data_IF_819281664452
#
_entry.id   IF_819281664452
#
_cell.length_a   1.000
_cell.length_b   1.000
_cell.length_c   1.000
_cell.angle_alpha   90.00
_cell.angle_beta   90.00
_cell.angle_gamma   90.00
#
_symmetry.space_group_name_H-M   'P 1'
#
loop_
_entity.id
_entity.type
_entity.pdbx_description
1 polymer ?
#
# COMPACT_ATOMS: atom_id res chain seq x y z
N UNK A 1 -22.82 7.22 12.18
CA UNK A 1 -22.10 5.76 12.43
C UNK A 1 -21.24 5.72 11.82
N UNK A 2 -20.11 5.59 12.06
CA UNK A 2 -18.92 5.23 11.72
C UNK A 2 -19.09 3.47 11.20
N UNK A 3 -18.67 3.49 9.75
CA UNK A 3 -18.47 1.45 9.66
C UNK A 3 -18.00 0.80 10.26
N UNK A 4 -17.61 -0.32 9.72
CA UNK A 4 -17.12 -1.59 10.29
C UNK A 4 -15.74 -1.30 9.57
N UNK A 5 -14.86 -1.23 10.34
CA UNK A 5 -12.88 -1.00 10.02
C UNK A 5 -12.79 -2.36 9.14
N UNK A 6 -12.48 -3.14 8.49
CA UNK A 6 -12.18 -3.88 7.71
C UNK A 6 -10.64 -4.18 7.30
N UNK A 7 -10.02 -5.38 7.99
CA UNK A 7 -8.39 -5.91 7.37
C UNK A 7 -8.66 -6.62 6.24
N UNK A 8 -7.89 -6.63 5.54
CA UNK A 8 -8.19 -7.88 3.75
C UNK A 8 -6.27 -7.70 4.24
N UNK A 9 -6.12 -9.23 4.38
CA UNK A 9 -4.58 -9.92 3.93
C UNK A 9 -4.97 -10.33 1.98
N UNK A 10 -3.70 -9.68 1.65
CA UNK A 10 -3.67 -9.73 -0.17
C UNK A 10 -2.31 -10.47 -0.48
N UNK A 11 -1.40 -10.36 0.34
CA UNK A 11 -0.70 -11.47 0.27
C UNK A 11 0.48 -11.34 1.44
N UNK A 12 0.68 -12.77 1.70
CA UNK A 12 1.59 -13.09 2.94
C UNK A 12 2.22 -14.30 2.61
N UNK A 13 2.86 -13.64 1.20
CA UNK A 13 4.52 -14.62 0.62
C UNK A 13 5.48 -13.68 1.03
N UNK A 14 6.92 -14.78 1.44
CA UNK A 14 7.86 -14.28 1.41
C UNK A 14 9.10 -14.30 0.40
N UNK A 15 10.24 -13.67 0.05
CA UNK A 15 10.85 -13.63 -1.15
C UNK A 15 10.94 -14.97 -1.70
N UNK A 16 10.00 -16.35 -1.17
CA UNK A 16 10.20 -17.49 -1.59
C UNK A 16 9.21 -17.56 -2.91
N UNK A 17 9.13 -17.80 -3.75
CA UNK A 17 8.24 -17.81 -4.97
C UNK A 17 7.66 -18.85 -5.01
N UNK A 18 6.79 -18.77 -3.44
CA UNK A 18 4.97 -20.03 -3.06
C UNK A 18 4.15 -19.37 -4.54
N UNK A 19 3.82 -19.92 -5.34
CA UNK A 19 3.02 -20.08 -6.21
C UNK A 19 1.43 -19.72 -5.48
N UNK A 20 1.09 -19.83 -4.36
CA UNK A 20 -0.20 -20.06 -3.25
C UNK A 20 -0.23 -18.67 -2.76
N UNK A 21 1.00 -18.17 -2.55
CA UNK A 21 0.86 -17.11 -1.87
C UNK A 21 1.51 -15.88 -2.29
N UNK A 22 0.71 -14.73 -2.64
CA UNK A 22 1.13 -13.21 -3.16
C UNK A 22 2.09 -12.55 -2.25
N UNK A 23 3.53 -12.28 -2.74
CA UNK A 23 3.83 -11.25 -1.75
C UNK A 23 3.36 -10.15 -0.72
N UNK A 24 3.80 -9.92 0.51
CA UNK A 24 3.57 -9.22 1.81
C UNK A 24 2.55 -7.73 1.00
N UNK A 25 1.50 -7.44 2.09
CA UNK A 25 0.12 -6.80 1.38
C UNK A 25 -0.90 -6.92 2.05
N UNK A 26 -1.55 -5.76 2.79
CA UNK A 26 -2.54 -5.63 2.96
C UNK A 26 -4.00 -4.60 2.81
N UNK A 27 -4.60 -4.65 3.42
CA UNK A 27 -5.37 -3.36 3.01
C UNK A 27 -6.05 -2.84 4.56
N UNK A 28 -6.45 -1.75 4.95
CA UNK A 28 -6.98 -1.59 6.17
C UNK A 28 -8.36 -0.76 4.68
N UNK A 29 -9.57 -0.86 5.48
CA UNK A 29 -10.77 -0.53 4.67
C UNK A 29 -11.32 -0.08 5.88
N UNK A 30 -11.81 1.76 5.55
CA UNK A 30 -12.20 2.16 6.62
C UNK A 30 -14.20 2.29 5.29
N UNK A 31 -15.01 3.12 5.51
CA UNK A 31 -16.09 3.30 5.11
C UNK A 31 -15.98 3.72 3.96
N UNK A 32 -15.21 4.93 3.53
CA UNK A 32 -14.80 5.44 2.21
C UNK A 32 -13.44 5.31 1.46
N UNK A 33 -12.33 4.67 2.46
CA UNK A 33 -11.16 4.44 2.02
C UNK A 33 -10.38 3.30 2.04
N UNK A 34 -9.32 2.96 1.12
CA UNK A 34 -8.22 1.75 1.60
C UNK A 34 -6.85 2.04 1.48
N UNK A 35 -6.40 1.88 2.43
CA UNK A 35 -5.02 1.82 2.75
C UNK A 35 -4.15 0.57 2.69
N UNK A 36 -3.59 0.66 1.82
CA UNK A 36 -2.63 -0.15 1.58
C UNK A 36 -1.42 -0.39 2.03
N UNK A 37 -1.05 -1.32 2.98
CA UNK A 37 0.16 -1.48 3.49
C UNK A 37 0.94 -2.78 3.08
N UNK A 38 2.19 -2.53 2.34
CA UNK A 38 3.10 -2.84 1.72
C UNK A 38 2.62 -3.41 0.35
N UNK A 39 3.25 -3.23 -1.14
CA UNK A 39 3.05 -3.75 -2.64
C UNK A 39 3.96 -4.77 -3.07
N UNK A 40 3.87 -6.27 -2.45
CA UNK A 40 4.91 -7.09 -3.11
C UNK A 40 4.00 -7.33 -4.20
N UNK A 41 4.36 -8.47 -5.28
CA UNK A 41 4.12 -8.86 -6.06
C UNK A 41 2.65 -9.87 -6.36
N UNK A 42 1.59 -9.02 -6.88
CA UNK A 42 0.11 -9.78 -7.20
C UNK A 42 -0.88 -9.28 -6.38
N UNK A 43 -0.81 -8.80 -5.00
CA UNK A 43 -1.29 -7.99 -4.22
C UNK A 43 -2.29 -6.90 -5.35
N UNK A 44 -2.46 -6.52 -6.20
CA UNK A 44 -3.22 -5.45 -6.96
C UNK A 44 -4.85 -6.54 -7.10
N UNK A 45 -4.11 -7.80 -7.89
CA UNK A 45 -4.94 -8.72 -8.50
C UNK A 45 -5.93 -9.24 -7.55
N UNK A 46 -5.34 -9.58 -5.72
CA UNK A 46 -6.03 -9.99 -4.96
C UNK A 46 -6.84 -9.07 -4.93
N UNK A 47 -6.37 -7.31 -4.13
CA UNK A 47 -7.21 -6.68 -3.64
C UNK A 47 -8.46 -6.54 -5.50
N UNK A 48 -8.35 -6.55 -6.50
CA UNK A 48 -9.26 -6.56 -6.97
C UNK A 48 -10.39 -7.48 -7.30
N UNK A 49 -9.74 -8.91 -6.72
CA UNK A 49 -10.91 -9.87 -6.49
C UNK A 49 -12.15 -9.68 -5.24
N UNK A 50 -11.39 -8.82 -4.80
CA UNK A 50 -12.70 -8.40 -3.45
C UNK A 50 -13.43 -7.59 -3.77
N UNK A 51 -13.26 -6.73 -4.90
CA UNK A 51 -13.88 -5.58 -4.82
C UNK A 51 -15.25 -6.32 -6.14
N UNK A 52 -16.38 -5.29 -6.10
CA UNK A 52 -17.33 -5.64 -6.86
C UNK A 52 -17.55 -6.01 -8.39
N UNK A 53 -16.75 -5.42 -9.14
CA UNK A 53 -16.25 -5.43 -10.38
C UNK A 53 -15.85 -6.74 -10.56
N UNK A 54 -15.36 -7.57 -9.49
CA UNK A 54 -14.30 -8.80 -10.00
C UNK A 54 -15.39 -9.69 -9.38
N UNK A 55 -16.23 -9.58 -8.68
CA UNK A 55 -17.50 -10.71 -7.58
C UNK A 55 -17.55 -10.48 -6.48
N UNK A 56 -16.43 -9.57 -6.13
CA UNK A 56 -16.31 -9.57 -4.68
C UNK A 56 -17.83 -8.60 -3.66
N UNK A 57 -17.45 -8.30 -2.57
CA UNK A 57 -18.23 -8.20 -1.91
C UNK A 57 -17.63 -6.25 -1.46
N UNK A 58 -16.59 -6.35 -1.65
CA UNK A 58 -16.10 -5.09 -0.38
C UNK A 58 -16.04 -3.41 -2.11
N UNK A 59 -17.06 -2.54 -2.15
CA UNK A 59 -17.18 -1.62 -3.43
C UNK A 59 -15.81 -1.03 -3.04
N UNK A 60 -15.33 -0.41 -1.93
CA UNK A 60 -13.82 0.06 -1.77
C UNK A 60 -12.50 -0.10 -2.49
N UNK A 61 -12.63 -1.78 -2.64
CA UNK A 61 -11.89 -2.49 -3.03
C UNK A 61 -11.17 -2.28 -4.86
N UNK A 62 -12.66 -1.16 -5.14
CA UNK A 62 -12.27 -1.05 -6.93
C UNK A 62 -10.95 -0.30 -6.60
N UNK A 63 -9.97 -1.11 -7.32
CA UNK A 63 -8.33 -0.68 -7.52
C UNK A 63 -8.48 0.38 -8.35
N UNK A 64 -9.18 1.56 -8.99
CA UNK A 64 -9.39 2.89 -9.49
C UNK A 64 -9.47 3.82 -7.82
N UNK A 65 -9.80 3.47 -6.81
CA UNK A 65 -10.06 4.16 -5.77
C UNK A 65 -8.56 4.09 -4.63
N UNK A 66 -7.73 3.58 -5.17
CA UNK A 66 -6.85 3.10 -4.15
C UNK A 66 -6.08 4.91 -4.15
N UNK A 67 -5.80 5.17 -3.01
CA UNK A 67 -4.71 6.50 -2.92
C UNK A 67 -3.55 6.79 -1.98
N UNK A 68 -3.78 5.68 -1.21
CA UNK A 68 -2.72 5.46 0.11
C UNK A 68 -2.32 4.31 -0.25
N UNK A 69 -0.82 4.15 -0.19
CA UNK A 69 -0.38 3.21 0.09
C UNK A 69 1.29 3.90 1.37
N UNK A 70 1.32 2.72 2.02
CA UNK A 70 2.55 2.85 3.34
C UNK A 70 3.52 1.41 2.87
N UNK A 71 4.51 1.84 2.98
CA UNK A 71 5.64 0.72 2.76
C UNK A 71 6.55 0.63 4.29
N UNK A 72 6.17 -0.93 4.35
CA UNK A 72 7.58 -0.90 6.02
C UNK A 72 8.48 -0.56 5.29
N UNK A 73 9.16 -1.57 4.32
CA UNK A 73 10.73 -1.43 4.38
C UNK A 73 11.22 -1.93 2.65
N UNK A 74 12.34 -1.89 2.28
CA UNK A 74 12.58 -1.82 0.83
C UNK A 74 13.01 -3.33 -0.12
N UNK A 75 12.41 -4.39 1.09
CA UNK A 75 12.95 -5.90 0.32
C UNK A 75 11.88 -6.31 -0.47
N UNK A 76 12.15 -6.83 -1.56
CA UNK A 76 11.49 -7.32 -2.92
C UNK A 76 10.24 -7.57 -2.62
N UNK A 77 9.91 -8.32 -2.03
CA UNK A 77 9.11 -9.15 -1.71
C UNK A 77 8.17 -8.07 -0.88
N UNK A 78 8.18 -6.91 -0.56
CA UNK A 78 7.33 -5.60 -0.30
C UNK A 78 6.80 -4.89 -1.48
N UNK A 79 7.85 -4.94 -2.05
CA UNK A 79 8.19 -3.59 -2.96
C UNK A 79 7.83 -4.23 -4.58
N UNK A 80 8.20 -5.24 -5.11
CA UNK A 80 7.90 -5.56 -6.62
C UNK A 80 6.43 -5.50 -7.51
N UNK A 81 5.79 -5.19 -6.24
CA UNK A 81 4.28 -4.62 -7.14
C UNK A 81 3.91 -3.48 -7.61
N UNK A 82 5.04 -2.72 -7.14
CA UNK A 82 5.29 -1.16 -7.24
C UNK A 82 4.24 -0.61 -8.69
N UNK A 83 4.91 -1.51 -9.70
CA UNK A 83 4.64 -1.18 -11.19
C UNK A 83 3.27 -1.14 -11.50
N UNK A 84 2.84 -2.44 -10.96
CA UNK A 84 1.09 -2.64 -10.83
C UNK A 84 0.45 -1.91 -10.15
N UNK A 85 0.63 -1.62 -9.08
CA UNK A 85 0.55 -0.34 -8.29
C UNK A 85 -0.06 1.37 -8.75
N UNK A 86 0.85 1.56 -9.31
CA UNK A 86 1.15 2.77 -9.93
C UNK A 86 0.37 2.70 -11.38
N UNK A 87 0.27 1.89 -11.97
CA UNK A 87 -0.19 1.53 -13.57
C UNK A 87 -1.52 1.20 -13.53
N UNK A 88 -2.05 0.17 -13.21
CA UNK A 88 -2.78 -0.71 -13.32
C UNK A 88 -4.37 -0.35 -12.81
N UNK A 89 -4.20 0.76 -11.62
CA UNK A 89 -5.35 1.62 -11.03
C UNK A 89 -5.43 3.12 -11.96
N UNK A 90 -4.39 3.49 -12.62
CA UNK A 90 -4.73 4.47 -13.54
C UNK A 90 -4.92 3.86 -14.97
N UNK A 91 -4.89 2.94 -15.37
CA UNK A 91 -5.54 2.15 -16.38
C UNK A 91 -7.27 2.05 -16.29
N UNK A 92 -7.31 1.79 -15.20
CA UNK A 92 -8.44 1.31 -14.50
C UNK A 92 -9.18 2.67 -14.42
N UNK A 93 -8.60 3.85 -13.77
CA UNK A 93 -9.50 5.47 -13.90
C UNK A 93 -9.03 5.98 -12.82
N UNK A 94 -8.31 5.59 -11.95
CA UNK A 94 -7.54 6.26 -10.95
C UNK A 94 -7.31 8.16 -11.42
N UNK A 95 -7.91 8.94 -11.14
CA UNK A 95 -7.29 10.16 -12.00
C UNK A 95 -5.98 10.89 -10.56
N UNK A 96 -6.15 10.56 -9.84
CA UNK A 96 -5.28 11.85 -8.79
C UNK A 96 -4.15 10.76 -8.48
N UNK A 97 -3.11 11.44 -8.25
CA UNK A 97 -1.70 11.00 -7.87
C UNK A 97 -1.86 9.67 -6.46
N UNK A 98 -1.22 8.48 -6.38
CA UNK A 98 -1.30 7.79 -5.64
C UNK A 98 -0.39 8.75 -4.15
N UNK A 99 -0.91 8.85 -3.11
CA UNK A 99 0.11 9.28 -2.22
C UNK A 99 1.20 8.28 -1.19
N UNK A 100 1.85 8.08 -1.36
CA UNK A 100 2.88 7.06 -1.37
C UNK A 100 4.14 7.28 0.34
N UNK A 101 3.60 6.68 0.98
CA UNK A 101 4.38 6.80 2.61
C UNK A 101 5.66 5.82 2.41
N UNK A 102 6.85 5.60 2.72
CA UNK A 102 7.71 4.83 3.05
C UNK A 102 9.14 5.74 3.26
N UNK A 103 10.54 4.46 3.21
CA UNK A 103 11.64 4.87 3.86
C UNK A 103 12.12 5.57 2.66
N UNK A 104 13.51 6.02 3.08
CA UNK A 104 14.08 6.49 2.18
C UNK A 104 14.36 5.70 0.88
N UNK A 105 14.56 6.38 -0.12
CA UNK A 105 14.73 5.33 -1.50
C UNK A 105 13.50 4.94 -1.94
N UNK A 106 12.05 4.84 -1.46
CA UNK A 106 10.94 4.38 -2.42
C UNK A 106 10.92 5.49 -3.37
N UNK A 107 10.85 6.67 -3.28
CA UNK A 107 10.46 7.92 -4.16
C UNK A 107 11.62 7.22 -5.28
N UNK A 108 12.90 7.38 -5.26
CA UNK A 108 13.81 6.53 -6.63
C UNK A 108 13.47 5.59 -7.28
N UNK A 109 12.81 4.57 -6.24
CA UNK A 109 12.54 3.34 -6.68
C UNK A 109 11.07 3.37 -7.95
N UNK A 110 10.08 4.20 -6.70
CA UNK A 110 8.78 4.60 -7.73
C UNK A 110 9.25 5.15 -9.28
N UNK A 111 9.94 6.79 -8.88
CA UNK A 111 10.48 7.23 -10.11
C UNK A 111 11.01 6.45 -11.42
N UNK A 112 12.04 5.82 -10.97
CA UNK A 112 12.64 4.20 -12.11
C UNK A 112 11.62 3.50 -12.43
N UNK A 113 10.57 3.10 -11.58
CA UNK A 113 9.90 2.22 -12.00
C UNK A 113 8.73 2.87 -13.43
N UNK A 114 8.36 4.26 -12.98
CA UNK A 114 7.69 5.33 -14.47
C UNK A 114 8.48 5.68 -15.24
N UNK A 115 9.91 5.52 -15.17
CA UNK A 115 10.90 5.88 -15.90
C UNK A 115 11.08 4.44 -17.27
N UNK A 116 11.19 3.21 -17.05
CA UNK A 116 11.23 1.94 -17.26
C UNK A 116 9.50 1.88 -18.15
N UNK A 117 9.16 2.17 -17.81
CA UNK A 117 7.36 1.96 -18.41
C UNK A 117 6.69 3.39 -18.94
N UNK A 118 7.70 4.32 -19.43
CA UNK A 118 7.50 5.46 -20.53
C UNK A 118 6.82 5.28 -21.43
N UNK A 119 7.18 4.32 -22.26
CA UNK A 119 6.33 3.80 -23.61
C UNK A 119 5.12 3.54 -23.37
N UNK A 120 4.83 2.95 -22.61
CA UNK A 120 3.54 2.22 -21.92
C UNK A 120 2.48 3.51 -21.82
N UNK A 121 3.36 4.63 -20.87
CA UNK A 121 2.58 5.74 -20.72
C UNK A 121 2.37 6.69 -21.23
N UNK A 122 3.42 6.61 -22.58
CA UNK A 122 3.53 8.23 -23.55
C UNK A 122 1.88 7.40 -24.63
N UNK A 123 2.13 6.31 -24.62
CA UNK A 123 0.88 5.40 -25.34
C UNK A 123 0.07 5.89 -24.83
N UNK A 124 -0.40 5.16 -23.84
CA UNK A 124 -1.95 5.47 -23.20
C UNK A 124 -2.70 7.19 -23.37
N UNK A 125 -1.08 7.81 -22.72
CA UNK A 125 -1.61 9.61 -22.70
C UNK A 125 -2.00 10.05 -24.08
N UNK A 126 -1.22 9.52 -25.46
CA UNK A 126 -1.32 10.38 -26.43
C UNK A 126 -1.95 9.44 -28.07
N UNK A 127 -2.24 8.24 -27.80
CA UNK A 127 -2.33 7.19 -28.30
C UNK A 127 -4.12 6.82 -28.45
N UNK A 128 -4.40 5.74 -28.86
CA UNK A 128 -5.73 5.14 -29.03
C UNK A 128 -6.53 5.03 -27.74
N UNK A 129 -6.18 4.76 -26.40
CA UNK A 129 -6.79 4.29 -25.55
C UNK A 129 -6.14 5.63 -24.34
N UNK A 130 -6.92 6.79 -24.75
CA UNK A 130 -6.80 8.32 -23.74
C UNK A 130 -6.35 7.82 -22.70
N UNK A 131 -5.56 7.47 -21.50
CA UNK A 131 -5.39 7.96 -20.17
C UNK A 131 -5.14 9.66 -19.63
N UNK A 132 -6.10 9.71 -18.64
CA UNK A 132 -5.49 10.97 -17.95
C UNK A 132 -3.73 11.33 -17.61
N UNK A 133 -3.63 12.39 -17.85
CA UNK A 133 -2.36 12.82 -17.47
C UNK A 133 -2.05 12.51 -15.68
N UNK A 134 -2.35 12.38 -15.10
CA UNK A 134 -1.80 12.12 -13.58
C UNK A 134 -2.17 11.33 -12.81
N UNK A 135 -2.90 10.11 -12.93
CA UNK A 135 -3.65 8.77 -12.02
C UNK A 135 -2.33 8.07 -12.07
N UNK A 136 -1.24 8.02 -13.34
CA UNK A 136 0.58 7.33 -13.05
C UNK A 136 1.53 7.63 -11.79
N UNK A 137 1.04 8.66 -11.52
CA UNK A 137 2.30 9.82 -10.49
C UNK A 137 1.66 9.58 -8.84
N UNK A 138 2.88 9.76 -8.12
CA UNK A 138 2.82 9.89 -6.94
C UNK A 138 3.24 10.76 -6.13
N UNK A 139 2.84 11.14 -4.87
CA UNK A 139 2.95 11.66 -4.16
C UNK A 139 3.69 11.36 -2.93
N UNK A 140 5.53 11.67 -3.17
CA UNK A 140 5.77 10.83 -1.92
C UNK A 140 5.99 11.74 -0.70
N UNK A 141 5.72 10.79 0.51
CA UNK A 141 6.15 11.57 1.79
C UNK A 141 7.09 10.03 2.59
N UNK A 142 8.34 10.45 2.99
CA UNK A 142 8.78 9.81 3.61
C UNK A 142 8.73 9.57 5.10
N UNK A 143 8.76 8.52 5.61
CA UNK A 143 8.35 8.31 6.94
C UNK A 143 9.26 8.56 7.78
N UNK A 144 8.98 9.09 9.40
CA UNK A 144 9.60 9.31 10.53
C UNK A 144 8.50 8.73 11.68
N UNK A 145 9.32 8.54 12.85
CA UNK A 145 8.53 7.80 13.83
C UNK A 145 7.42 8.96 14.31
N UNK A 146 6.91 8.52 14.46
CA UNK A 146 5.51 9.70 14.93
C UNK A 146 3.67 9.43 13.71
N UNK A 147 3.22 10.13 14.26
CA UNK A 147 1.63 10.56 13.26
C UNK A 147 2.28 10.90 11.44
N UNK A 148 2.09 9.82 11.04
CA UNK A 148 2.43 10.34 9.67
C UNK A 148 0.84 10.39 8.53
N UNK A 149 0.07 10.05 8.61
CA UNK A 149 -0.82 10.43 7.80
C UNK A 149 -2.06 10.29 9.52
N UNK A 150 -3.13 11.29 9.02
CA UNK A 150 -4.50 11.69 10.01
C UNK A 150 -5.58 12.52 9.36
N UNK A 151 -6.98 11.82 9.39
CA UNK A 151 -7.97 12.37 8.79
C UNK A 151 -9.12 12.08 9.87
N UNK A 152 -10.32 12.52 9.10
CA UNK A 152 -11.68 11.93 9.98
C UNK A 152 -11.85 10.81 10.62
N UNK A 153 -11.01 9.89 9.07
CA UNK A 153 -11.53 7.98 9.49
C UNK A 153 -10.68 7.46 10.39
N UNK A 154 -9.06 8.12 9.91
CA UNK A 154 -8.25 7.03 10.72
C UNK A 154 -6.85 8.15 11.10
N UNK A 155 -6.01 7.38 11.96
CA UNK A 155 -4.65 7.91 12.48
C UNK A 155 -3.63 6.97 11.91
N UNK A 156 -3.05 7.21 11.72
CA UNK A 156 -1.73 6.40 11.11
C UNK A 156 -0.51 6.50 12.03
N UNK A 157 0.26 5.89 12.70
CA UNK A 157 1.46 6.15 13.10
C UNK A 157 2.53 4.79 12.59
N UNK A 158 3.71 5.47 12.14
CA UNK A 158 5.12 4.69 12.26
C UNK A 158 5.80 4.78 13.32
N UNK A 159 6.39 3.50 13.80
CA UNK A 159 7.60 3.01 14.07
C UNK A 159 8.75 2.17 13.60
N UNK A 160 9.75 2.70 14.36
CA UNK A 160 11.01 2.09 13.26
C UNK A 160 11.05 0.59 14.37
N UNK A 161 11.44 -0.29 13.16
CA UNK A 161 11.92 -1.95 13.97
C UNK A 161 12.71 -2.47 13.34
N UNK A 162 13.27 -3.42 14.31
CA UNK A 162 14.71 -3.91 14.36
C UNK A 162 14.66 -5.06 12.92
N UNK A 163 14.96 -5.06 11.91
CA UNK A 163 15.24 -5.92 10.85
C UNK A 163 16.79 -5.89 10.14
N UNK A 164 17.22 -7.02 10.76
CA UNK A 164 18.55 -6.84 10.34
C UNK A 164 19.81 -5.40 10.43
N UNK A 165 20.46 -5.16 9.29
CA UNK A 165 20.72 -4.14 8.71
C UNK A 165 19.98 -2.79 7.95
N UNK A 166 18.94 -3.59 8.07
CA UNK A 166 17.61 -2.38 7.22
C UNK A 166 17.64 -1.10 8.72
N UNK A 167 18.39 -0.19 8.37
CA UNK A 167 17.71 1.33 9.56
C UNK A 167 16.68 1.58 9.07
N UNK A 168 16.12 1.57 7.93
CA UNK A 168 14.91 2.27 7.53
C UNK A 168 13.90 1.05 7.74
N UNK A 169 13.43 0.32 8.13
CA UNK A 169 12.22 -0.85 8.48
C UNK A 169 11.37 -0.02 9.58
N UNK A 170 10.00 -0.22 8.89
CA UNK A 170 8.48 0.28 10.08
C UNK A 170 7.43 -0.31 10.14
N UNK A 171 7.29 -0.39 11.17
CA UNK A 171 5.83 -0.94 11.76
C UNK A 171 4.58 0.17 11.58
N UNK A 172 3.19 0.00 11.51
CA UNK A 172 2.25 0.90 11.69
C UNK A 172 1.16 0.66 12.68
N UNK A 173 0.67 1.61 12.84
CA UNK A 173 -0.30 1.47 14.14
C UNK A 173 -1.58 2.30 13.33
N UNK A 174 -2.65 1.57 12.96
CA UNK A 174 -3.99 2.36 12.29
C UNK A 174 -4.91 2.30 13.63
N UNK A 175 -5.86 3.11 14.00
CA UNK A 175 -6.48 3.78 15.08
C UNK A 175 -7.38 4.66 14.08
N UNK A 176 -8.92 3.45 14.28
CA UNK A 176 -9.69 4.05 13.36
C UNK A 176 -11.01 4.14 14.85
N UNK A 177 -12.40 5.18 14.72
CA UNK A 177 -13.23 5.00 15.60
C UNK A 177 -13.59 3.84 15.93
N UNK A 178 -13.40 2.18 15.85
CA UNK A 178 -13.95 1.13 16.42
C UNK A 178 -12.70 -0.68 16.43
N UNK A 179 -11.00 0.19 15.67
CA UNK A 179 -10.43 -0.60 15.70
C UNK A 179 -9.05 -0.23 15.82
N UNK A 180 -8.07 -1.09 16.59
CA UNK A 180 -6.75 -0.72 16.63
C UNK A 180 -5.96 -1.69 15.41
N UNK A 181 -5.42 -1.32 14.75
CA UNK A 181 -4.81 -2.54 13.64
C UNK A 181 -3.26 -2.02 13.71
N UNK A 182 -2.27 -3.22 14.16
CA UNK A 182 -0.84 -2.75 13.93
C UNK A 182 -0.13 -4.04 13.08
N UNK A 183 0.60 -3.49 12.34
CA UNK A 183 1.86 -4.17 11.34
C UNK A 183 2.78 -4.22 12.01
N UNK A 184 3.22 -5.20 12.20
CA UNK A 184 4.65 -5.33 12.82
C UNK A 184 5.91 -4.99 11.40
N UNK A 185 5.67 -4.97 10.41
CA UNK A 185 7.04 -5.23 8.97
C UNK A 185 7.73 -6.63 9.49
N UNK A 186 8.49 -6.90 8.59
CA UNK A 186 9.50 -7.66 9.15
C UNK A 186 10.16 -7.44 10.55
N UNK A 187 10.37 -7.83 11.09
CA UNK A 187 11.58 -7.71 12.22
C UNK A 187 11.62 -8.65 13.03
N UNK A 188 12.65 -8.39 13.83
CA UNK A 188 13.05 -8.96 15.04
C UNK A 188 12.77 -8.85 16.60
N UNK A 189 12.69 -9.48 17.62
CA UNK A 189 11.97 -9.27 18.45
C UNK A 189 12.06 -8.06 19.36
N UNK A 190 10.65 -7.01 19.32
CA UNK A 190 10.46 -5.66 19.78
C UNK A 190 9.92 -5.79 20.84
N UNK A 191 10.17 -5.20 21.50
CA UNK A 191 9.22 -4.99 22.80
C UNK A 191 8.11 -3.91 23.04
N UNK A 192 9.03 -2.98 21.87
CA UNK A 192 7.84 -1.66 21.44
C UNK A 192 6.88 -2.17 20.55
N UNK A 193 6.91 -2.68 19.90
CA UNK A 193 5.49 -3.44 18.97
C UNK A 193 4.76 -3.85 20.08
N UNK A 194 5.12 -4.84 21.02
CA UNK A 194 4.35 -5.05 22.49
C UNK A 194 3.60 -4.27 22.81
N UNK A 195 4.18 -3.03 23.26
CA UNK A 195 3.83 -1.98 23.77
C UNK A 195 2.62 -1.15 22.79
N UNK A 196 3.26 -1.07 21.49
CA UNK A 196 1.81 -0.23 20.82
C UNK A 196 0.65 -1.07 20.19
N UNK A 197 1.14 -2.22 20.46
CA UNK A 197 -0.04 -3.80 20.40
C UNK A 197 -1.07 -3.66 21.44
N UNK A 198 -0.71 -3.21 22.40
CA UNK A 198 -1.50 -3.35 23.77
C UNK A 198 -2.68 -2.56 23.32
N UNK A 199 -3.99 -3.63 23.50
CA UNK A 199 -5.05 -3.26 23.23
C UNK A 199 -5.42 -2.85 21.62
N UNK A 200 -4.96 -3.69 20.90
CA UNK A 200 -5.10 -3.93 19.21
C UNK A 200 -5.89 -5.31 18.63
#
# INVERSE_FOLDING_TARGET
MFGDTKLAILGSGTPNPDPDRMGSGYAVITDQTVYLIDFGPGIIRNAAQLSQNWGGKIPQMNVANFEHAFLTHLHSDHTMGIADLLLTPWVMGRSEPLNLYGPKGLDQLAANTLKANKIDIDYRINGTQPANKTGYKFIFKELNEGIVFENEEIKVEAFKVPHGDFEDSYGFRFTTADKVIVFSGDTGKSLKIAELAKNA
#
